data_IF_036212185325
#
_entry.id   IF_036212185325
#
_cell.length_a   1.000
_cell.length_b   1.000
_cell.length_c   1.000
_cell.angle_alpha   90.00
_cell.angle_beta   90.00
_cell.angle_gamma   90.00
#
_symmetry.space_group_name_H-M   'P 1'
#
loop_
_entity.id
_entity.type
_entity.pdbx_description
1 polymer ?
#
# COMPACT_ATOMS: atom_id res chain seq x y z
N UNK A 1 -11.46 -12.31 -2.73
CA UNK A 1 -12.08 -11.56 -3.49
C UNK A 1 -12.00 -10.11 -4.19
N UNK A 2 -12.80 -9.50 -3.48
CA UNK A 2 -12.76 -7.93 -3.59
C UNK A 2 -11.29 -7.33 -3.43
N UNK A 3 -10.60 -7.53 -2.77
CA UNK A 3 -9.08 -6.93 -2.48
C UNK A 3 -8.31 -7.70 -3.85
N UNK A 4 -8.65 -8.50 -4.77
CA UNK A 4 -8.06 -8.73 -5.71
C UNK A 4 -8.54 -8.02 -6.70
N UNK A 5 -9.70 -7.50 -6.78
CA UNK A 5 -10.57 -6.47 -7.58
C UNK A 5 -10.48 -5.20 -8.17
N UNK A 6 -10.06 -4.60 -6.52
CA UNK A 6 -9.56 -3.22 -5.85
C UNK A 6 -8.07 -3.15 -7.05
N UNK A 7 -7.43 -4.48 -6.55
CA UNK A 7 -5.79 -4.25 -7.26
C UNK A 7 -5.26 -4.17 -8.44
N UNK A 8 -6.32 -4.82 -9.04
CA UNK A 8 -6.01 -5.37 -10.86
C UNK A 8 -5.92 -3.92 -11.23
N UNK A 9 -4.59 -3.94 -11.97
CA UNK A 9 -4.82 -2.44 -13.04
C UNK A 9 -3.92 -3.10 -14.25
N UNK A 10 -4.35 -2.52 -15.05
CA UNK A 10 -3.26 -2.68 -16.56
C UNK A 10 -1.99 -2.96 -16.89
N UNK A 11 -1.00 -1.91 -16.12
CA UNK A 11 -0.04 -1.92 -15.90
C UNK A 11 0.46 -2.91 -15.30
N UNK A 12 -0.44 -3.82 -14.35
CA UNK A 12 -0.02 -5.34 -13.19
C UNK A 12 -0.19 -6.57 -14.06
N UNK A 13 1.45 -7.39 -14.26
CA UNK A 13 0.91 -8.74 -14.34
C UNK A 13 -0.05 -9.56 -13.52
N UNK A 14 -0.64 -10.43 -14.01
CA UNK A 14 -1.50 -10.83 -13.58
C UNK A 14 -1.12 -12.25 -12.91
N UNK A 15 -0.29 -13.06 -13.94
CA UNK A 15 0.18 -14.08 -13.36
C UNK A 15 1.96 -14.17 -13.68
N UNK A 16 2.52 -15.33 -13.53
CA UNK A 16 3.64 -15.41 -13.55
C UNK A 16 4.49 -15.23 -14.91
N UNK A 17 3.54 -15.39 -16.56
CA UNK A 17 3.94 -15.41 -17.74
C UNK A 17 4.08 -13.72 -18.24
N UNK A 18 3.28 -12.75 -17.71
CA UNK A 18 3.23 -11.63 -17.57
C UNK A 18 2.19 -10.99 -18.18
N UNK A 19 1.21 -11.70 -18.29
CA UNK A 19 0.24 -11.37 -18.80
C UNK A 19 -1.21 -10.61 -17.98
N UNK A 20 -0.95 -9.30 -19.09
CA UNK A 20 -1.18 -7.75 -18.79
C UNK A 20 -2.99 -8.06 -19.00
N UNK A 21 -4.31 -7.32 -18.76
CA UNK A 21 -5.24 -7.59 -19.08
C UNK A 21 -5.77 -6.02 -18.90
N UNK A 22 -6.69 -5.38 -20.02
CA UNK A 22 -7.26 -4.14 -20.26
C UNK A 22 -7.92 -3.90 -19.39
N UNK A 23 -8.60 -2.74 -18.99
CA UNK A 23 -9.01 -2.27 -18.15
C UNK A 23 -10.87 -2.50 -17.89
N UNK A 24 -11.39 -2.80 -19.15
CA UNK A 24 -12.40 -3.55 -19.91
C UNK A 24 -12.76 -4.95 -19.13
N UNK A 25 -11.82 -5.51 -19.79
CA UNK A 25 -11.43 -6.77 -19.13
C UNK A 25 -11.53 -7.17 -17.95
N UNK A 26 -10.76 -6.37 -17.16
CA UNK A 26 -10.10 -6.42 -15.68
C UNK A 26 -11.84 -6.20 -14.89
N UNK A 27 -12.60 -4.99 -15.22
CA UNK A 27 -13.86 -5.04 -14.62
C UNK A 27 -14.62 -6.30 -15.46
N UNK A 28 -15.01 -6.48 -16.26
CA UNK A 28 -15.69 -6.98 -17.31
C UNK A 28 -15.84 -8.99 -16.14
N UNK A 29 -14.47 -9.07 -15.90
CA UNK A 29 -13.79 -10.56 -15.12
C UNK A 29 -14.78 -10.35 -13.64
N UNK A 30 -13.83 -9.31 -12.91
CA UNK A 30 -14.54 -8.52 -11.77
C UNK A 30 -16.65 -9.14 -11.58
N UNK A 31 -16.79 -8.31 -12.37
CA UNK A 31 -17.94 -8.68 -12.66
C UNK A 31 -18.64 -10.01 -12.53
N UNK A 32 -17.88 -10.86 -13.85
CA UNK A 32 -18.83 -12.27 -13.73
C UNK A 32 -18.40 -12.83 -12.63
N UNK A 33 -17.06 -12.87 -12.44
CA UNK A 33 -16.64 -13.50 -10.72
C UNK A 33 -17.27 -13.18 -9.22
N UNK A 34 -18.17 -11.97 -9.14
CA UNK A 34 -18.72 -11.81 -8.35
C UNK A 34 -20.13 -12.43 -8.57
N UNK A 35 -20.80 -12.19 -9.76
CA UNK A 35 -21.99 -12.60 -10.04
C UNK A 35 -22.09 -14.27 -10.32
N UNK A 36 -21.03 -15.10 -10.42
CA UNK A 36 -21.20 -16.50 -10.43
C UNK A 36 -20.93 -16.61 -9.10
N UNK A 37 -20.20 -16.02 -8.23
CA UNK A 37 -20.27 -16.24 -6.75
C UNK A 37 -21.81 -15.89 -5.99
N UNK A 38 -22.23 -15.35 -5.99
CA UNK A 38 -23.37 -15.01 -5.49
C UNK A 38 -24.80 -16.05 -6.27
N UNK A 39 -24.40 -15.93 -7.50
CA UNK A 39 -25.41 -17.40 -8.14
C UNK A 39 -25.37 -18.62 -7.56
N UNK A 40 -24.24 -19.10 -7.49
CA UNK A 40 -23.64 -20.34 -6.87
C UNK A 40 -24.27 -20.31 -5.61
N UNK A 41 -24.90 -19.24 -4.64
CA UNK A 41 -25.39 -19.33 -3.52
C UNK A 41 -26.50 -19.18 -3.06
N UNK A 42 -27.10 -18.46 -4.08
CA UNK A 42 -28.62 -17.80 -4.02
C UNK A 42 -28.47 -16.75 -3.05
N UNK A 43 -27.89 -15.82 -3.54
CA UNK A 43 -27.03 -14.55 -2.87
C UNK A 43 -27.53 -13.43 -3.92
N UNK A 44 -28.93 -13.61 -4.28
CA UNK A 44 -29.70 -12.39 -5.18
C UNK A 44 -29.66 -11.32 -5.20
N UNK A 45 -29.79 -10.79 -3.62
CA UNK A 45 -29.87 -9.73 -2.77
C UNK A 45 -28.76 -8.69 -2.83
N UNK A 46 -27.44 -9.82 -1.93
CA UNK A 46 -25.96 -9.49 -2.32
C UNK A 46 -25.58 -9.30 -3.48
N UNK A 47 -26.20 -9.76 -4.54
CA UNK A 47 -25.31 -9.21 -6.11
C UNK A 47 -25.97 -7.91 -6.44
N UNK A 48 -27.35 -7.58 -6.31
CA UNK A 48 -28.16 -6.55 -6.45
C UNK A 48 -27.52 -5.31 -5.93
N UNK A 49 -27.47 -5.28 -4.72
CA UNK A 49 -26.24 -4.53 -3.57
C UNK A 49 -25.36 -4.04 -4.14
N UNK A 50 -23.85 -5.08 -4.57
CA UNK A 50 -23.11 -5.41 -4.77
C UNK A 50 -22.70 -4.62 -6.48
N UNK A 51 -23.79 -4.56 -7.38
CA UNK A 51 -23.55 -4.15 -8.40
C UNK A 51 -24.04 -2.61 -8.61
N UNK A 52 -24.78 -1.79 -7.72
CA UNK A 52 -25.49 -0.70 -7.55
C UNK A 52 -24.79 -0.22 -6.78
N UNK A 53 -23.50 -0.69 -5.89
CA UNK A 53 -22.75 0.78 -5.24
C UNK A 53 -21.14 0.27 -5.66
N UNK A 54 -21.15 -0.96 -6.40
CA UNK A 54 -19.28 -1.27 -6.95
C UNK A 54 -19.31 -1.19 -7.86
N UNK A 55 -19.85 -2.43 -8.44
CA UNK A 55 -19.68 -2.79 -10.12
C UNK A 55 -20.35 -2.33 -11.20
N UNK A 56 -21.04 -1.32 -10.74
CA UNK A 56 -21.94 -0.35 -12.01
C UNK A 56 -20.54 0.51 -12.73
N UNK A 57 -21.08 0.17 -14.09
CA UNK A 57 -19.92 1.11 -14.48
C UNK A 57 -19.35 2.67 -13.83
N UNK A 58 -20.57 3.70 -13.39
CA UNK A 58 -20.87 4.53 -13.03
C UNK A 58 -20.20 4.73 -11.68
N UNK A 59 -19.78 3.96 -10.72
CA UNK A 59 -19.38 3.65 -9.15
C UNK A 59 -18.02 3.05 -9.34
N UNK A 60 -18.06 1.93 -10.47
CA UNK A 60 -16.73 1.03 -10.89
C UNK A 60 -14.74 2.29 -10.32
N UNK A 61 -15.47 3.40 -10.95
CA UNK A 61 -13.94 4.20 -11.36
C UNK A 61 -13.82 4.82 -9.52
N UNK A 62 -14.58 4.56 -8.60
CA UNK A 62 -14.74 5.60 -7.63
C UNK A 62 -13.45 4.50 -6.46
N UNK A 63 -13.53 3.15 -6.96
CA UNK A 63 -13.34 2.33 -5.85
C UNK A 63 -11.92 1.64 -6.75
N UNK A 64 -12.24 1.17 -7.85
CA UNK A 64 -11.47 -0.14 -9.02
C UNK A 64 -10.24 0.98 -9.33
N UNK A 65 -8.99 0.27 -8.96
CA UNK A 65 -7.69 0.67 -9.51
C UNK A 65 -7.53 0.73 -11.42
N UNK A 66 -8.05 -0.37 -11.66
CA UNK A 66 -8.43 -0.15 -13.30
C UNK A 66 -8.79 0.48 -13.94
N UNK A 67 -9.61 1.15 -13.66
CA UNK A 67 -10.21 2.54 -13.58
C UNK A 67 -8.90 3.94 -14.16
N UNK A 68 -8.47 4.11 -13.35
CA UNK A 68 -7.45 5.07 -13.56
C UNK A 68 -6.07 4.75 -14.02
N UNK A 69 -5.44 5.55 -14.95
CA UNK A 69 -4.31 5.19 -15.51
C UNK A 69 -2.85 5.19 -15.37
N UNK A 70 -3.07 5.83 -13.91
CA UNK A 70 -1.92 5.65 -13.32
C UNK A 70 -1.93 4.67 -12.03
N UNK A 71 -1.06 3.80 -11.59
CA UNK A 71 -1.00 3.27 -10.40
C UNK A 71 -1.18 3.88 -9.18
N UNK A 72 -2.17 4.11 -8.45
CA UNK A 72 -1.73 5.27 -7.35
C UNK A 72 -1.25 4.19 -5.87
N UNK A 73 -0.25 5.03 -5.12
CA UNK A 73 0.20 4.37 -4.18
C UNK A 73 -0.19 4.44 -2.95
N UNK A 74 -1.24 5.54 -2.95
CA UNK A 74 -2.10 6.01 -2.13
C UNK A 74 -3.25 5.29 -2.41
N UNK A 75 -3.91 4.34 -1.07
CA UNK A 75 -5.28 3.32 -1.55
C UNK A 75 -7.17 4.41 -0.78
N UNK A 76 -6.45 5.46 -0.41
CA UNK A 76 -7.49 6.06 0.52
C UNK A 76 -7.36 7.35 0.64
N UNK A 77 -8.86 7.92 0.44
CA UNK A 77 -9.12 9.29 1.49
C UNK A 77 -8.40 9.85 2.55
N UNK A 78 -7.70 8.61 3.34
CA UNK A 78 -7.10 8.94 4.72
C UNK A 78 -5.94 10.73 4.16
N UNK A 79 -5.57 10.91 3.10
CA UNK A 79 -4.30 11.74 3.02
C UNK A 79 -5.55 12.92 3.36
N UNK A 80 -6.50 12.97 2.75
CA UNK A 80 -7.60 14.23 2.47
C UNK A 80 -8.25 14.64 3.82
N UNK A 81 -8.73 12.93 4.78
CA UNK A 81 -9.08 13.23 6.25
C UNK A 81 -7.79 13.52 7.00
N UNK A 82 -6.68 13.35 6.77
CA UNK A 82 -6.03 13.47 7.52
C UNK A 82 -5.67 15.41 7.23
N UNK A 83 -5.61 15.70 6.34
CA UNK A 83 -5.36 17.00 5.70
C UNK A 83 -6.91 18.01 6.82
N UNK A 84 -7.89 17.18 6.60
CA UNK A 84 -9.48 17.92 7.23
C UNK A 84 -9.18 18.02 8.73
N UNK A 85 -8.72 16.93 9.09
CA UNK A 85 -8.54 16.21 10.82
C UNK A 85 -7.75 17.84 11.31
N UNK A 86 -6.22 18.24 10.10
CA UNK A 86 -5.14 19.20 10.61
C UNK A 86 -5.88 20.68 11.01
N UNK A 87 -6.41 20.95 9.63
CA UNK A 87 -7.48 22.22 9.18
C UNK A 87 -8.56 22.20 10.93
N UNK A 88 -9.61 21.31 11.29
CA UNK A 88 -10.27 21.01 12.06
C UNK A 88 -9.80 21.28 13.75
N UNK A 89 -8.69 20.68 13.83
CA UNK A 89 -8.16 20.74 15.12
C UNK A 89 -6.75 22.06 15.36
N UNK A 90 -6.32 22.48 14.33
CA UNK A 90 -5.28 23.55 14.42
C UNK A 90 -6.10 25.29 14.08
N UNK A 91 -6.73 25.09 13.12
CA UNK A 91 -7.19 26.75 12.70
C UNK A 91 -8.48 26.85 12.72
N UNK A 92 -9.20 25.97 12.57
CA UNK A 92 -11.06 25.51 13.19
C UNK A 92 -11.08 25.74 14.21
N UNK A 93 -10.43 25.44 15.37
CA UNK A 93 -10.78 24.39 16.54
C UNK A 93 -11.68 25.68 17.45
N UNK A 94 -11.34 26.65 17.29
CA UNK A 94 -12.47 27.54 18.33
C UNK A 94 -13.69 28.35 17.56
N UNK A 95 -14.02 27.60 16.34
CA UNK A 95 -15.19 27.58 15.31
C UNK A 95 -16.17 26.98 15.09
N UNK A 96 -16.81 26.70 15.82
CA UNK A 96 -18.49 25.98 15.85
C UNK A 96 -19.58 26.36 14.44
N UNK A 97 -18.83 25.42 13.86
CA UNK A 97 -19.89 24.97 12.42
C UNK A 97 -19.37 26.20 11.58
N UNK A 98 -18.13 25.85 11.09
CA UNK A 98 -17.54 27.42 10.52
C UNK A 98 -18.27 27.61 9.07
N UNK A 99 -18.06 29.10 8.97
CA UNK A 99 -19.01 29.23 7.49
C UNK A 99 -17.68 29.05 6.09
N UNK A 100 -18.42 28.70 4.93
CA UNK A 100 -17.30 28.44 4.02
C UNK A 100 -16.29 29.39 3.62
N UNK A 101 -16.99 30.30 3.31
CA UNK A 101 -16.12 31.89 3.16
C UNK A 101 -14.83 31.77 4.44
N UNK A 102 -14.99 31.67 5.60
CA UNK A 102 -14.47 31.54 6.49
C UNK A 102 -13.32 30.37 6.70
N UNK A 103 -13.96 28.77 6.28
CA UNK A 103 -12.97 27.98 5.73
C UNK A 103 -12.00 28.46 4.47
N UNK A 104 -12.45 28.81 3.88
CA UNK A 104 -11.55 28.90 2.23
C UNK A 104 -10.27 30.41 2.99
N UNK A 105 -11.05 31.08 3.49
CA UNK A 105 -10.26 31.98 3.98
C UNK A 105 -8.80 31.72 4.85
N UNK A 106 -9.17 30.72 6.10
CA UNK A 106 -8.16 30.16 6.67
C UNK A 106 -7.09 29.33 5.77
N UNK A 107 -7.94 28.50 5.19
CA UNK A 107 -7.13 27.61 3.94
C UNK A 107 -6.26 28.33 3.17
N UNK A 108 -6.67 29.99 2.45
CA UNK A 108 -5.55 30.46 1.78
C UNK A 108 -4.50 31.06 2.89
N UNK A 109 -5.09 31.52 4.11
CA UNK A 109 -4.19 32.69 4.72
C UNK A 109 -3.40 31.45 5.90
N UNK A 110 -3.65 30.57 6.25
CA UNK A 110 -3.15 29.43 7.44
C UNK A 110 -2.68 28.62 7.02
N UNK A 111 -3.18 27.42 6.41
CA UNK A 111 -2.81 26.40 5.85
C UNK A 111 -2.14 25.85 4.83
N UNK A 112 -2.46 26.72 3.52
CA UNK A 112 -1.70 26.93 2.23
C UNK A 112 0.07 26.93 2.55
N UNK A 113 0.47 28.99 3.23
CA UNK A 113 1.30 29.40 3.52
C UNK A 113 2.48 28.28 4.51
N UNK A 114 1.93 27.52 5.04
CA UNK A 114 2.78 26.67 6.27
C UNK A 114 2.76 25.24 5.62
N UNK A 115 1.65 25.05 4.92
CA UNK A 115 1.99 23.48 3.80
C UNK A 115 3.34 23.81 2.31
N UNK A 116 3.29 25.05 2.10
CA UNK A 116 4.34 25.85 1.15
C UNK A 116 5.20 25.54 1.85
N UNK A 117 5.31 26.13 2.92
CA UNK A 117 6.90 26.19 3.90
C UNK A 117 7.74 24.86 4.05
N UNK A 118 6.47 24.18 4.08
CA UNK A 118 7.30 22.69 4.76
C UNK A 118 7.75 22.00 3.49
N UNK A 119 6.66 21.96 2.28
CA UNK A 119 7.65 21.73 1.13
C UNK A 119 8.53 22.45 0.41
N UNK A 120 8.87 23.24 0.83
CA UNK A 120 10.44 24.05 0.18
C UNK A 120 11.10 23.90 0.91
N UNK A 121 10.92 23.07 2.13
CA UNK A 121 12.13 22.53 3.07
C UNK A 121 12.22 21.47 2.66
N UNK A 122 11.35 20.34 1.89
CA UNK A 122 11.89 18.90 1.49
C UNK A 122 12.28 18.93 0.31
N UNK A 123 11.83 19.80 -0.30
CA UNK A 123 12.42 19.78 -1.54
C UNK A 123 13.89 20.62 -1.21
N UNK A 124 14.24 21.18 -0.64
CA UNK A 124 15.58 21.47 -0.30
C UNK A 124 15.63 23.02 -0.76
N UNK A 125 15.25 23.32 -1.54
CA UNK A 125 14.95 24.97 -1.86
C UNK A 125 15.59 26.12 -0.89
N UNK A 126 15.24 26.05 0.68
CA UNK A 126 15.31 26.84 1.57
C UNK A 126 16.45 26.48 2.14
N UNK A 127 17.60 25.88 1.93
CA UNK A 127 18.50 25.48 2.76
C UNK A 127 19.42 24.29 2.16
N UNK A 128 19.89 25.14 1.31
CA UNK A 128 21.06 23.86 0.09
C UNK A 128 22.52 23.91 1.26
N UNK A 129 23.11 24.31 1.80
CA UNK A 129 24.19 24.41 2.60
C UNK A 129 24.18 22.86 3.56
N UNK A 130 22.78 22.24 4.21
CA UNK A 130 22.65 21.71 5.21
C UNK A 130 22.49 20.09 4.66
N UNK A 131 22.43 19.08 5.12
CA UNK A 131 22.14 17.58 4.48
C UNK A 131 20.67 17.45 5.20
N UNK A 132 19.95 17.79 4.32
CA UNK A 132 18.65 17.38 4.57
C UNK A 132 17.94 16.25 5.52
N UNK A 133 17.71 16.52 6.64
CA UNK A 133 17.51 14.92 7.43
C UNK A 133 15.91 14.27 6.22
N UNK A 134 15.91 12.95 6.26
CA UNK A 134 15.34 11.91 5.07
C UNK A 134 13.86 12.50 6.21
N UNK A 135 12.84 11.98 5.25
CA UNK A 135 11.46 12.75 5.77
C UNK A 135 10.90 11.23 6.26
N UNK A 136 10.19 11.26 7.12
CA UNK A 136 9.48 10.15 8.17
C UNK A 136 8.92 9.09 6.82
N UNK A 137 8.40 9.18 6.02
CA UNK A 137 8.17 8.25 4.83
C UNK A 137 9.27 7.55 4.22
N UNK A 138 10.56 8.66 4.50
CA UNK A 138 11.37 8.20 3.30
C UNK A 138 12.17 7.17 3.93
N UNK A 139 12.09 7.26 5.63
CA UNK A 139 12.73 6.58 6.56
C UNK A 139 12.24 5.55 6.86
N UNK A 140 10.76 5.15 6.63
CA UNK A 140 9.78 3.91 6.39
C UNK A 140 10.06 2.96 5.07
N UNK A 141 10.10 4.13 4.36
CA UNK A 141 10.74 3.44 2.91
C UNK A 141 12.25 2.64 3.00
N UNK A 142 12.91 3.10 3.47
CA UNK A 142 14.31 2.93 3.62
C UNK A 142 14.24 1.59 4.28
N UNK A 143 13.68 1.36 5.82
CA UNK A 143 13.58 0.54 6.23
C UNK A 143 13.17 -0.66 5.92
N UNK A 144 11.81 -0.49 5.29
CA UNK A 144 11.17 -1.59 4.37
C UNK A 144 12.12 -2.20 3.55
N UNK A 145 12.84 -1.38 2.58
CA UNK A 145 13.46 -1.73 1.87
C UNK A 145 14.72 -3.16 1.70
N UNK A 146 15.22 -2.39 3.00
CA UNK A 146 16.33 -2.93 3.70
C UNK A 146 15.80 -4.55 4.53
N UNK A 147 14.24 -4.44 4.91
CA UNK A 147 14.03 -5.23 5.89
C UNK A 147 13.33 -6.70 4.07
N UNK A 148 13.18 -6.06 3.11
CA UNK A 148 12.75 -6.50 1.89
C UNK A 148 14.06 -7.19 1.03
N UNK A 149 15.49 -6.64 1.19
CA UNK A 149 16.46 -7.12 0.56
C UNK A 149 16.88 -8.30 1.25
N UNK A 150 17.13 -8.61 2.51
CA UNK A 150 17.66 -9.28 2.86
C UNK A 150 16.52 -10.64 2.36
N UNK A 151 18.16 -11.90 2.51
CA UNK A 151 17.37 -13.00 2.29
C UNK A 151 16.31 -13.86 2.88
N UNK A 152 15.01 -14.87 2.60
CA UNK A 152 14.29 -15.22 3.05
C UNK A 152 15.13 -16.01 4.21
N UNK A 153 16.17 -16.94 4.38
CA UNK A 153 16.58 -17.67 5.77
C UNK A 153 16.80 -17.15 6.42
N UNK A 154 17.05 -15.55 6.06
CA UNK A 154 17.60 -14.59 7.49
C UNK A 154 16.46 -14.11 7.90
N UNK A 155 15.43 -13.59 7.27
CA UNK A 155 14.33 -13.07 8.00
C UNK A 155 13.52 -13.88 8.59
N UNK A 156 13.84 -15.43 7.79
CA UNK A 156 12.74 -16.59 8.60
C UNK A 156 13.44 -16.81 10.06
N UNK A 157 15.12 -16.36 10.14
CA UNK A 157 15.78 -16.75 11.42
C UNK A 157 15.35 -15.65 12.11
N UNK A 158 15.28 -14.40 11.86
CA UNK A 158 15.20 -13.43 12.71
C UNK A 158 13.38 -13.42 13.52
N UNK A 159 12.86 -13.71 12.86
CA UNK A 159 11.40 -14.34 13.38
C UNK A 159 11.29 -15.13 14.11
N UNK A 160 11.36 -16.13 13.68
CA UNK A 160 12.33 -17.44 14.88
C UNK A 160 12.78 -16.58 15.78
N UNK A 161 13.80 -16.13 15.98
CA UNK A 161 14.22 -15.59 17.09
C UNK A 161 13.88 -14.59 17.54
N UNK A 162 13.00 -14.14 17.17
CA UNK A 162 12.41 -12.62 17.82
C UNK A 162 11.02 -13.41 18.84
N UNK A 163 10.61 -14.44 18.20
CA UNK A 163 10.13 -15.28 19.21
C UNK A 163 9.84 -16.03 20.24
N UNK A 164 11.20 -16.50 20.22
CA UNK A 164 12.45 -17.29 21.38
C UNK A 164 12.48 -16.48 21.85
N UNK A 165 13.24 -15.35 21.94
CA UNK A 165 13.59 -14.22 23.30
C UNK A 165 12.52 -12.99 23.18
N UNK A 166 10.86 -13.35 23.40
CA UNK A 166 10.19 -12.66 23.62
C UNK A 166 9.90 -13.35 25.32
N UNK A 167 9.90 -12.81 26.39
CA UNK A 167 9.69 -13.61 27.98
C UNK A 167 8.27 -13.24 27.95
N UNK A 168 7.72 -14.67 28.85
CA UNK A 168 6.61 -14.56 29.43
C UNK A 168 6.46 -15.80 30.11
N UNK A 169 5.40 -15.80 31.34
CA UNK A 169 5.38 -16.61 31.99
C UNK A 169 3.84 -17.52 31.88
N UNK A 170 3.80 -18.71 32.17
CA UNK A 170 2.48 -19.73 32.29
C UNK A 170 2.93 -20.65 31.16
N UNK A 171 1.42 -21.36 31.53
CA UNK A 171 1.39 -22.28 30.46
C UNK A 171 0.61 -21.90 29.09
N UNK A 172 -0.63 -21.16 29.25
CA UNK A 172 -0.55 -20.02 27.76
C UNK A 172 0.14 -19.12 26.86
N UNK A 173 1.31 -18.73 27.77
CA UNK A 173 2.36 -18.41 27.03
C UNK A 173 2.93 -18.99 26.42
N UNK A 174 3.75 -20.56 27.08
CA UNK A 174 4.38 -21.36 26.84
C UNK A 174 3.15 -21.97 25.14
N UNK A 175 2.21 -22.18 25.13
CA UNK A 175 1.29 -22.88 24.38
C UNK A 175 1.44 -21.83 22.91
N UNK A 176 1.23 -20.00 23.27
CA UNK A 176 1.29 -19.21 22.24
C UNK A 176 2.41 -18.99 21.62
N UNK A 177 3.58 -19.57 22.40
CA UNK A 177 5.06 -19.41 21.64
C UNK A 177 5.28 -20.57 20.51
N UNK A 178 4.73 -21.63 21.13
CA UNK A 178 4.67 -23.44 20.58
C UNK A 178 3.87 -23.02 18.99
N UNK A 179 2.30 -22.34 19.49
CA UNK A 179 1.80 -22.43 18.09
C UNK A 179 2.47 -21.59 17.04
N UNK A 180 3.24 -20.41 17.41
CA UNK A 180 3.69 -19.00 16.68
C UNK A 180 4.82 -19.73 15.95
N UNK A 181 5.77 -20.77 16.45
CA UNK A 181 6.43 -21.43 16.22
C UNK A 181 6.39 -22.51 14.95
N UNK A 182 5.78 -23.24 15.50
CA UNK A 182 4.39 -24.14 14.18
C UNK A 182 4.08 -23.68 12.82
N UNK A 183 3.26 -21.90 12.52
CA UNK A 183 2.90 -21.45 11.96
C UNK A 183 4.20 -20.63 11.41
N UNK A 184 5.82 -20.27 12.01
CA UNK A 184 6.59 -20.09 10.91
C UNK A 184 7.54 -21.00 10.38
N UNK A 185 7.16 -22.74 10.87
CA UNK A 185 7.47 -23.81 10.34
C UNK A 185 6.59 -24.28 8.79
N UNK A 186 5.15 -24.21 9.12
CA UNK A 186 4.60 -24.15 8.28
C UNK A 186 4.62 -23.06 7.39
N UNK A 187 4.92 -21.78 7.15
CA UNK A 187 5.01 -20.75 6.65
C UNK A 187 6.35 -21.16 5.65
N UNK A 188 7.47 -21.54 6.32
CA UNK A 188 9.13 -21.92 5.66
C UNK A 188 8.26 -22.80 4.43
N UNK A 189 7.61 -23.76 4.70
CA UNK A 189 7.46 -25.23 3.89
C UNK A 189 6.70 -24.79 2.42
N UNK A 190 5.62 -23.64 2.80
CA UNK A 190 4.94 -23.39 1.92
C UNK A 190 5.42 -23.01 0.61
N UNK A 191 5.07 -23.71 -0.24
CA UNK A 191 5.44 -23.49 -2.22
C UNK A 191 5.10 -22.09 -2.10
N UNK A 192 6.43 -21.26 -2.95
CA UNK A 192 6.52 -20.09 -3.46
C UNK A 192 5.88 -20.23 -4.50
N UNK A 193 4.80 -19.21 -4.80
CA UNK A 193 4.27 -19.06 -6.19
C UNK A 193 5.31 -18.42 -7.25
N UNK A 194 5.03 -18.77 -8.37
CA UNK A 194 5.60 -18.48 -9.41
C UNK A 194 5.14 -16.86 -9.91
N UNK A 195 5.72 -15.92 -9.98
CA UNK A 195 5.49 -14.43 -10.45
C UNK A 195 6.37 -13.50 -11.11
N UNK A 196 5.36 -13.01 -12.20
CA UNK A 196 6.19 -11.98 -13.04
C UNK A 196 6.31 -10.62 -12.37
N UNK A 197 7.74 -10.73 -12.54
CA UNK A 197 8.48 -8.93 -12.05
C UNK A 197 8.93 -8.20 -13.15
N UNK A 198 8.67 -7.52 -13.53
CA UNK A 198 8.99 -5.93 -14.39
C UNK A 198 9.54 -5.06 -13.82
N UNK A 199 10.96 -5.04 -13.84
CA UNK A 199 12.11 -3.75 -13.29
C UNK A 199 11.65 -2.60 -14.33
N UNK A 200 11.03 -2.06 -15.88
CA UNK A 200 11.12 -1.48 -16.46
C UNK A 200 10.15 -0.50 -16.17
N UNK A 201 8.41 -1.47 -15.72
CA UNK A 201 7.83 -0.50 -15.40
C UNK A 201 7.47 -0.78 -13.74
N UNK A 202 8.57 -1.01 -13.09
CA UNK A 202 8.26 -1.23 -11.59
C UNK A 202 7.02 -2.16 -10.89
N UNK A 203 6.91 -3.26 -11.70
CA UNK A 203 5.34 -3.68 -11.34
C UNK A 203 5.71 -5.25 -10.77
N UNK A 204 5.14 -5.74 -10.27
CA UNK A 204 4.98 -7.46 -9.83
C UNK A 204 3.37 -8.15 -10.00
N UNK A 205 3.33 -9.46 -10.54
CA UNK A 205 2.40 -9.77 -10.02
C UNK A 205 1.85 -10.45 -8.74
N UNK A 206 2.86 -10.06 -7.79
CA UNK A 206 3.27 -11.16 -5.86
C UNK A 206 1.45 -9.84 -5.69
N UNK A 207 0.89 -11.16 -4.33
CA UNK A 207 0.28 -9.95 -3.67
C UNK A 207 0.79 -8.93 -2.78
N UNK A 208 2.34 -9.19 -2.07
CA UNK A 208 2.74 -8.48 -1.25
C UNK A 208 3.04 -7.24 -2.27
N UNK A 209 3.00 -6.97 -3.23
CA UNK A 209 3.16 -5.80 -4.24
C UNK A 209 2.39 -4.91 -3.80
N UNK A 210 0.77 -5.81 -4.48
CA UNK A 210 -0.35 -5.38 -4.47
C UNK A 210 -1.05 -4.20 -3.03
N UNK A 211 -0.37 -5.23 -1.91
CA UNK A 211 -0.88 -4.87 -0.03
C UNK A 211 0.15 -3.81 0.39
N UNK A 212 1.20 -3.85 -0.35
CA UNK A 212 2.14 -2.48 0.39
C UNK A 212 2.22 -1.27 -0.24
N UNK A 213 1.83 -0.17 0.86
CA UNK A 213 1.95 0.66 0.78
C UNK A 213 2.89 1.83 -0.22
N UNK A 214 4.12 1.52 -0.48
CA UNK A 214 5.00 1.98 -1.34
C UNK A 214 5.54 1.03 -2.48
N UNK A 215 4.43 0.01 -2.72
CA UNK A 215 4.57 -0.47 -4.03
C UNK A 215 5.59 -1.62 -4.19
N UNK A 216 6.35 -1.89 -2.90
CA UNK A 216 7.41 -2.94 -3.17
C UNK A 216 6.88 -4.33 -2.57
N UNK A 217 7.56 -5.27 -3.09
CA UNK A 217 7.77 -6.41 -2.64
C UNK A 217 9.12 -7.09 -2.49
N UNK A 218 9.69 -8.43 -1.96
CA UNK A 218 10.76 -8.95 -1.91
C UNK A 218 11.35 -9.36 -3.40
N UNK A 219 10.62 -9.10 -4.57
CA UNK A 219 10.56 -10.43 -5.98
C UNK A 219 11.49 -8.86 -6.53
N UNK A 220 10.67 -7.45 -6.38
CA UNK A 220 11.15 -6.08 -7.25
C UNK A 220 12.39 -5.71 -6.31
N UNK A 221 12.36 -6.05 -5.28
CA UNK A 221 13.65 -5.22 -4.48
C UNK A 221 14.70 -5.90 -4.54
N UNK A 222 14.49 -7.43 -4.25
CA UNK A 222 15.81 -8.28 -4.50
C UNK A 222 16.33 -8.34 -5.82
N UNK A 223 15.54 -7.62 -6.92
CA UNK A 223 16.30 -7.84 -8.41
C UNK A 223 16.59 -6.51 -8.60
N UNK A 224 15.72 -5.01 -7.97
CA UNK A 224 16.44 -4.10 -8.02
C UNK A 224 17.93 -3.85 -7.31
N UNK A 225 17.90 -4.60 -6.30
CA UNK A 225 18.98 -4.06 -4.87
C UNK A 225 19.94 -3.87 -5.70
N UNK A 226 20.59 -5.30 -6.67
CA UNK A 226 22.19 -5.51 -7.25
C UNK A 226 22.12 -4.56 -8.06
N UNK A 227 21.65 -4.05 -9.30
CA UNK A 227 21.41 -3.21 -9.93
C UNK A 227 21.76 -2.02 -9.50
N UNK A 228 20.92 -1.43 -8.44
CA UNK A 228 21.34 -0.04 -7.62
C UNK A 228 22.81 -0.21 -6.74
N UNK A 229 23.34 -0.94 -6.61
CA UNK A 229 24.22 -1.29 -5.38
C UNK A 229 24.01 -1.12 -4.39
N UNK A 230 23.06 -2.51 -4.05
CA UNK A 230 22.43 -2.30 -2.76
C UNK A 230 22.17 -1.08 -1.56
N UNK A 231 21.86 0.17 -2.39
CA UNK A 231 21.03 1.13 -1.72
C UNK A 231 20.18 1.00 -2.25
N UNK A 232 19.15 1.82 -0.74
CA UNK A 232 17.42 2.23 -1.78
C UNK A 232 17.80 3.15 -2.29
N UNK A 233 16.71 3.35 -3.07
CA UNK A 233 16.51 4.06 -3.99
C UNK A 233 15.77 5.48 -4.10
N UNK A 234 17.05 6.26 -3.39
CA UNK A 234 17.05 7.75 -2.65
C UNK A 234 18.49 8.39 -1.89
N UNK A 235 19.38 7.56 -2.02
CA UNK A 235 20.27 8.19 -1.59
C UNK A 235 21.56 8.32 -2.99
N UNK A 236 21.28 8.16 -3.97
CA UNK A 236 21.16 8.96 -4.96
C UNK A 236 20.77 10.18 -5.26
N UNK A 237 21.05 11.21 -5.09
CA UNK A 237 20.95 12.74 -5.42
C UNK A 237 20.76 12.54 -6.93
N UNK A 238 19.67 12.84 -7.20
CA UNK A 238 19.74 13.44 -8.72
C UNK A 238 20.19 15.25 -8.65
#
# INVERSE_FOLDING_TARGET
MFRKHLHLHPEIPVDADGTRMTAEKIHKSAVYQTYRYCYERDLSQVWAYLWNRWYAPSQWPLWARAACPAIPVLKTTMVVECVWRYIKHRDLRAFHRPRLDLLVYTILQATLPYIKHRLYTIIGKRRVARKTKLASWQKAMKAEWIELSKPDALRNMQKELKVLLQKGKGVKFAQARADRLAELEADRSRPHGNYHTDLQRWTCSCPSYLINRFLLCKHIVREAAPLLGDVPMHLRRW
#
